data_IF_967528403993
#
_entry.id   IF_967528403993
#
_cell.length_a   1.000
_cell.length_b   1.000
_cell.length_c   1.000
_cell.angle_alpha   90.00
_cell.angle_beta   90.00
_cell.angle_gamma   90.00
#
_symmetry.space_group_name_H-M   'P 1'
#
loop_
_entity.id
_entity.type
_entity.pdbx_description
1 polymer ?
#
# COMPACT_ATOMS: atom_id res chain seq x y z
N UNK A 1 -32.89 -22.98 8.28
CA UNK A 1 -31.79 -23.18 7.70
C UNK A 1 -30.70 -23.19 8.59
N UNK A 2 -29.90 -24.00 8.60
CA UNK A 2 -29.08 -24.47 8.92
C UNK A 2 -27.52 -24.08 8.92
N UNK A 3 -27.26 -22.46 9.53
CA UNK A 3 -26.07 -22.14 9.71
C UNK A 3 -25.08 -22.24 10.68
N UNK A 4 -23.96 -23.16 10.20
CA UNK A 4 -22.64 -23.84 10.43
C UNK A 4 -21.63 -22.62 11.04
N UNK A 5 -21.34 -22.68 12.12
CA UNK A 5 -20.29 -21.30 12.32
C UNK A 5 -18.99 -21.75 11.37
N UNK A 6 -18.43 -20.58 11.08
CA UNK A 6 -17.04 -21.30 10.08
C UNK A 6 -16.26 -21.19 10.71
N UNK A 7 -16.03 -20.44 12.68
CA UNK A 7 -15.28 -20.05 13.57
C UNK A 7 -15.22 -21.28 14.31
N UNK A 8 -16.09 -22.18 14.38
CA UNK A 8 -16.21 -23.47 15.59
C UNK A 8 -16.98 -24.44 14.96
N UNK A 9 -17.45 -24.80 13.97
CA UNK A 9 -18.25 -25.65 13.25
C UNK A 9 -20.02 -26.13 13.90
N UNK A 10 -19.90 -25.37 14.70
CA UNK A 10 -21.21 -25.93 15.73
C UNK A 10 -22.63 -24.99 14.93
N UNK A 11 -23.12 -26.28 14.66
CA UNK A 11 -24.78 -26.07 13.53
C UNK A 11 -25.74 -25.48 14.70
N UNK A 12 -26.49 -24.74 14.32
CA UNK A 12 -27.38 -23.98 14.93
C UNK A 12 -28.79 -24.90 15.19
N UNK A 13 -29.34 -24.63 16.76
CA UNK A 13 -30.39 -25.20 16.86
C UNK A 13 -31.83 -24.31 17.02
N UNK A 14 -32.43 -25.22 17.00
CA UNK A 14 -33.73 -23.87 17.13
C UNK A 14 -34.14 -23.90 18.22
N UNK A 15 -33.76 -24.33 19.36
CA UNK A 15 -33.58 -24.06 20.83
C UNK A 15 -32.61 -23.09 21.44
N UNK A 16 -31.30 -22.11 20.60
CA UNK A 16 -30.76 -21.71 21.16
C UNK A 16 -30.75 -20.67 21.42
N UNK A 17 -30.58 -19.57 22.41
CA UNK A 17 -31.03 -18.29 22.86
C UNK A 17 -30.48 -17.41 22.50
N UNK A 18 -29.63 -17.60 22.03
CA UNK A 18 -28.45 -16.81 21.43
C UNK A 18 -29.09 -15.62 20.03
N UNK A 19 -28.99 -14.36 19.76
CA UNK A 19 -29.56 -13.65 19.01
C UNK A 19 -29.05 -14.31 17.30
N UNK A 20 -29.67 -14.21 16.48
CA UNK A 20 -29.36 -14.67 15.32
C UNK A 20 -28.24 -14.20 14.32
N UNK A 21 -27.71 -13.26 15.01
CA UNK A 21 -26.25 -12.53 14.27
C UNK A 21 -24.87 -13.10 14.91
N UNK A 22 -25.35 -13.71 16.22
CA UNK A 22 -24.19 -14.51 16.79
C UNK A 22 -24.37 -16.23 16.72
N UNK A 23 -23.35 -17.03 17.28
CA UNK A 23 -23.16 -18.24 17.33
C UNK A 23 -23.34 -18.53 18.74
N UNK A 24 -24.55 -19.04 19.09
CA UNK A 24 -24.27 -19.58 20.84
C UNK A 24 -23.12 -20.38 21.28
N UNK A 25 -22.50 -20.75 20.33
CA UNK A 25 -21.03 -21.92 20.91
C UNK A 25 -19.98 -21.02 21.67
N UNK A 26 -20.01 -20.30 20.34
CA UNK A 26 -18.55 -19.48 20.42
C UNK A 26 -18.64 -18.01 20.25
N UNK A 27 -19.83 -17.47 20.83
CA UNK A 27 -20.51 -16.44 20.71
C UNK A 27 -19.80 -14.90 19.71
N UNK A 28 -19.49 -15.24 18.80
CA UNK A 28 -18.72 -14.71 17.27
C UNK A 28 -20.14 -14.55 16.56
N UNK A 29 -19.85 -13.42 16.05
CA UNK A 29 -20.80 -12.72 15.11
C UNK A 29 -20.62 -13.45 13.71
N UNK A 30 -21.15 -14.07 12.81
CA UNK A 30 -21.52 -14.66 11.66
C UNK A 30 -20.35 -13.68 10.70
N UNK A 31 -20.47 -12.72 10.41
CA UNK A 31 -19.75 -11.39 9.87
C UNK A 31 -18.57 -11.18 10.18
N UNK A 32 -18.24 -12.08 11.41
CA UNK A 32 -16.76 -11.91 11.87
C UNK A 32 -15.98 -13.55 11.95
N UNK A 33 -16.95 -14.41 11.89
CA UNK A 33 -16.66 -15.56 11.43
C UNK A 33 -15.27 -15.96 10.57
N UNK A 34 -16.13 -15.57 8.96
CA UNK A 34 -15.15 -15.79 8.02
C UNK A 34 -13.85 -15.25 8.18
N UNK A 35 -12.86 -15.88 7.39
CA UNK A 35 -11.83 -15.20 6.85
C UNK A 35 -11.98 -13.85 6.33
N UNK A 36 -11.80 -12.72 6.96
CA UNK A 36 -11.75 -11.41 5.95
C UNK A 36 -10.71 -10.94 4.97
N UNK A 37 -11.18 -11.47 3.91
CA UNK A 37 -10.46 -11.27 2.41
C UNK A 37 -10.57 -9.55 3.35
N UNK A 38 -8.61 -9.41 2.74
CA UNK A 38 -8.54 -7.84 2.79
C UNK A 38 -9.87 -7.46 1.90
N UNK A 39 -10.65 -6.01 2.36
CA UNK A 39 -11.26 -5.14 1.21
C UNK A 39 -10.28 -5.10 0.54
N UNK A 40 -10.69 -4.91 -1.26
CA UNK A 40 -10.34 -4.98 -1.59
C UNK A 40 -9.78 -3.31 -2.03
N UNK A 41 -10.34 -2.19 -1.44
CA UNK A 41 -9.75 -0.95 -0.76
C UNK A 41 -8.18 -1.06 -0.46
N UNK A 42 -7.54 -2.26 0.14
CA UNK A 42 -6.49 -2.57 0.69
C UNK A 42 -5.51 -2.59 -0.05
N UNK A 43 -5.58 -1.44 -1.72
CA UNK A 43 -4.09 -1.41 -2.89
C UNK A 43 -3.06 -2.04 -1.92
N UNK A 44 -2.82 -3.29 -2.78
CA UNK A 44 -1.32 -4.04 -2.12
C UNK A 44 -0.28 -3.04 -3.12
N UNK A 45 0.22 -1.59 -2.52
CA UNK A 45 1.29 -0.67 -3.14
C UNK A 45 2.16 -2.01 -2.83
N UNK A 46 2.51 -2.57 -3.81
CA UNK A 46 3.84 -3.42 -3.86
C UNK A 46 4.72 -2.67 -5.01
N UNK A 47 5.71 -2.13 -5.44
CA UNK A 47 6.32 -2.02 -6.37
C UNK A 47 5.91 -2.81 -7.96
N UNK A 48 5.20 -2.37 -9.33
CA UNK A 48 4.74 -2.77 -10.19
C UNK A 48 6.27 -2.51 -10.72
N UNK A 49 6.57 -3.70 -10.74
CA UNK A 49 7.81 -3.95 -11.36
C UNK A 49 7.48 -5.02 -12.49
N UNK A 50 6.86 -3.94 -13.60
CA UNK A 50 6.62 -4.07 -14.92
C UNK A 50 8.08 -4.49 -15.59
N UNK A 51 7.87 -6.05 -15.85
CA UNK A 51 9.00 -6.82 -16.29
C UNK A 51 8.93 -6.47 -17.89
N UNK A 52 9.32 -5.31 -18.33
CA UNK A 52 9.66 -4.69 -19.49
C UNK A 52 10.99 -4.91 -19.81
N UNK A 53 10.74 -6.25 -20.76
CA UNK A 53 12.24 -6.83 -20.99
C UNK A 53 12.74 -6.00 -22.15
N UNK A 54 13.53 -4.87 -21.60
CA UNK A 54 13.97 -4.10 -23.15
C UNK A 54 15.32 -4.70 -23.09
N UNK A 55 14.93 -5.71 -24.00
CA UNK A 55 16.26 -5.96 -24.95
C UNK A 55 17.14 -4.51 -24.94
N UNK A 56 18.54 -4.92 -25.39
CA UNK A 56 20.04 -4.29 -25.81
C UNK A 56 19.07 -3.20 -27.51
N UNK A 57 18.44 -3.57 -27.92
CA UNK A 57 18.35 -2.98 -29.10
C UNK A 57 17.73 -1.56 -28.34
N UNK A 58 16.76 -1.14 -27.91
CA UNK A 58 16.04 -0.18 -27.06
C UNK A 58 17.39 0.61 -26.50
N UNK A 59 18.00 0.37 -25.63
CA UNK A 59 19.03 1.01 -25.53
C UNK A 59 20.00 1.76 -26.40
N UNK A 60 20.09 1.19 -27.15
CA UNK A 60 21.02 1.16 -28.60
C UNK A 60 20.47 2.38 -29.07
N UNK A 61 18.95 2.42 -29.29
CA UNK A 61 18.66 3.50 -30.25
C UNK A 61 17.99 4.51 -29.48
N UNK A 62 18.45 4.70 -28.02
CA UNK A 62 18.12 5.72 -27.24
C UNK A 62 19.36 6.33 -27.30
N UNK A 63 20.56 5.69 -26.92
CA UNK A 63 22.05 6.53 -27.46
C UNK A 63 22.33 6.64 -28.64
N UNK A 64 22.15 6.32 -29.40
CA UNK A 64 22.22 6.97 -30.49
C UNK A 64 21.38 8.21 -31.14
N UNK A 65 19.94 8.27 -30.36
CA UNK A 65 18.97 9.09 -30.75
C UNK A 65 19.31 10.42 -29.90
N UNK A 66 20.36 9.94 -28.44
CA UNK A 66 20.94 11.12 -27.29
C UNK A 66 21.75 11.61 -28.12
N UNK A 67 23.15 11.02 -28.45
CA UNK A 67 24.31 11.10 -29.28
C UNK A 67 23.85 12.21 -30.64
N UNK A 68 23.34 12.07 -31.24
CA UNK A 68 22.70 13.04 -32.66
C UNK A 68 21.81 14.02 -31.94
N UNK A 69 21.05 14.15 -30.96
CA UNK A 69 20.25 15.49 -30.66
C UNK A 69 21.55 15.82 -29.75
N UNK A 70 22.69 15.90 -29.08
CA UNK A 70 23.55 16.21 -28.10
C UNK A 70 24.62 16.96 -29.25
N UNK A 71 25.10 16.53 -30.45
CA UNK A 71 25.93 16.66 -31.56
C UNK A 71 25.38 18.15 -32.38
N UNK A 72 23.92 17.71 -32.44
CA UNK A 72 22.94 18.88 -32.89
C UNK A 72 22.50 19.78 -32.05
N UNK A 73 22.19 19.57 -31.29
CA UNK A 73 21.67 20.61 -29.92
C UNK A 73 22.48 21.37 -29.43
N UNK A 74 24.25 21.23 -29.56
CA UNK A 74 25.14 21.88 -28.86
C UNK A 74 25.41 23.04 -29.20
N UNK A 75 25.09 23.73 -30.52
CA UNK A 75 25.21 25.15 -30.46
C UNK A 75 23.87 25.91 -30.13
N UNK A 76 22.70 25.23 -29.33
CA UNK A 76 21.88 25.92 -29.33
C UNK A 76 21.91 26.00 -27.40
N UNK A 77 22.52 25.37 -26.92
CA UNK A 77 22.69 24.90 -25.41
C UNK A 77 23.81 26.13 -24.84
N UNK A 78 24.37 26.91 -25.37
CA UNK A 78 25.07 28.10 -24.66
C UNK A 78 24.44 28.55 -23.91
N UNK A 79 24.34 28.19 -22.14
CA UNK A 79 23.37 28.69 -21.32
C UNK A 79 24.03 29.91 -21.26
N UNK A 80 22.64 30.71 -21.68
CA UNK A 80 22.21 31.63 -20.08
C UNK A 80 21.98 31.40 -19.14
N UNK A 81 23.06 31.97 -17.83
CA UNK A 81 22.70 30.98 -16.47
C UNK A 81 20.98 30.82 -16.29
N UNK A 82 20.53 29.79 -15.82
CA UNK A 82 18.83 29.96 -15.61
C UNK A 82 19.48 29.95 -14.40
N UNK A 83 18.44 30.60 -13.11
CA UNK A 83 18.75 30.42 -11.27
C UNK A 83 18.08 29.30 -11.19
N UNK A 84 18.93 28.72 -9.67
CA UNK A 84 18.41 27.22 -9.54
C UNK A 84 17.44 27.78 -8.50
N UNK A 85 16.32 27.98 -9.34
CA UNK A 85 15.10 28.91 -8.20
C UNK A 85 13.65 28.10 -7.84
N UNK A 86 13.74 26.98 -9.16
CA UNK A 86 12.66 25.96 -9.27
C UNK A 86 12.66 25.03 -8.64
N UNK A 87 13.73 24.17 -7.75
CA UNK A 87 14.18 23.09 -6.82
C UNK A 87 13.75 23.13 -6.14
N UNK A 88 13.25 23.77 -5.08
CA UNK A 88 12.71 23.35 -3.58
C UNK A 88 10.89 22.73 -3.86
N UNK A 89 11.46 21.31 -3.74
CA UNK A 89 10.39 20.66 -3.55
C UNK A 89 10.15 20.94 -1.95
N UNK A 90 8.59 21.56 -1.57
CA UNK A 90 8.21 20.71 -0.37
C UNK A 90 8.99 19.80 0.78
N UNK A 91 10.06 19.92 1.02
CA UNK A 91 10.52 19.28 1.83
C UNK A 91 10.60 18.84 3.16
N UNK A 92 9.23 19.30 3.77
CA UNK A 92 8.50 19.03 4.89
C UNK A 92 7.35 18.27 4.81
N UNK A 93 7.71 16.79 5.46
CA UNK A 93 6.65 16.29 5.74
C UNK A 93 5.45 16.95 6.55
N UNK A 94 3.90 16.75 6.22
CA UNK A 94 2.86 17.19 6.71
C UNK A 94 3.12 16.61 8.33
N UNK A 95 1.93 17.05 9.33
CA UNK A 95 1.84 16.24 10.66
C UNK A 95 0.62 15.33 10.81
N UNK A 96 1.73 14.28 11.17
CA UNK A 96 1.24 13.12 11.62
C UNK A 96 0.67 12.39 13.04
N UNK A 97 -0.60 12.27 13.47
CA UNK A 97 -1.41 11.64 14.66
C UNK A 97 -1.36 10.62 14.73
N UNK A 98 -0.52 9.81 15.41
CA UNK A 98 -1.33 8.36 15.81
C UNK A 98 -1.98 8.12 17.03
N UNK A 99 -3.00 7.94 16.92
CA UNK A 99 -3.95 7.61 18.16
C UNK A 99 -4.11 6.11 18.35
N UNK A 100 -3.22 5.60 19.62
CA UNK A 100 -3.18 4.56 20.25
C UNK A 100 -3.30 4.03 21.78
N UNK A 101 -2.78 2.38 22.19
CA UNK A 101 -3.25 2.58 23.31
C UNK A 101 -1.29 1.96 23.47
N UNK A 102 -1.20 1.75 24.90
CA UNK A 102 0.12 0.97 24.86
C UNK A 102 0.20 -0.23 25.05
N UNK A 103 -0.93 -0.95 25.13
CA UNK A 103 -1.17 -2.77 25.31
C UNK A 103 -1.60 -3.17 23.79
N UNK A 104 -1.95 -2.42 23.04
CA UNK A 104 -2.39 -3.13 21.80
C UNK A 104 -0.98 -3.28 21.06
N UNK A 105 -0.51 -4.35 20.60
CA UNK A 105 0.32 -5.08 19.60
C UNK A 105 -0.04 -4.15 18.02
N UNK A 106 -1.01 -4.36 17.84
CA UNK A 106 -1.10 -3.70 16.16
C UNK A 106 -0.47 -2.21 16.13
N UNK A 107 -0.86 -1.55 17.32
CA UNK A 107 -0.02 0.21 17.37
C UNK A 107 1.29 -0.21 17.73
N UNK A 108 2.01 -0.76 18.42
CA UNK A 108 3.08 -1.38 18.47
C UNK A 108 3.63 -1.09 16.71
N UNK A 109 2.99 -2.43 16.22
CA UNK A 109 4.03 -2.89 14.56
C UNK A 109 3.59 -1.69 14.11
N UNK A 110 2.43 -0.80 14.00
CA UNK A 110 2.37 0.89 13.36
C UNK A 110 3.13 1.55 13.53
N UNK A 111 3.82 1.74 14.79
CA UNK A 111 4.81 2.97 15.13
C UNK A 111 6.14 2.25 15.05
N UNK A 112 6.25 1.00 14.49
CA UNK A 112 7.67 0.21 14.22
C UNK A 112 7.60 0.54 13.07
N UNK A 113 6.60 0.47 11.70
CA UNK A 113 6.04 1.23 10.45
C UNK A 113 7.00 2.38 10.14
N UNK A 114 6.44 3.70 11.26
CA UNK A 114 6.55 5.17 10.82
C UNK A 114 7.96 5.07 10.96
N UNK A 115 8.67 4.55 11.75
CA UNK A 115 10.13 4.75 12.23
C UNK A 115 10.81 4.34 11.08
N UNK A 116 10.30 3.29 10.94
CA UNK A 116 11.69 2.59 9.28
C UNK A 116 10.56 3.05 8.05
N UNK A 117 10.12 4.04 7.74
CA UNK A 117 9.40 4.93 6.58
C UNK A 117 10.17 6.36 7.03
N UNK A 118 10.51 6.45 7.74
CA UNK A 118 10.73 7.96 8.20
C UNK A 118 9.52 9.14 8.42
N UNK A 119 8.41 8.85 8.87
CA UNK A 119 7.07 9.32 8.82
C UNK A 119 7.34 9.98 10.20
N UNK A 120 7.33 11.24 10.20
CA UNK A 120 7.53 11.71 11.75
C UNK A 120 5.90 12.48 11.69
#
# INVERSE_FOLDING_TARGET
>A
MSQICPHCNYARQATDSAPDWQCPSCAKAYVKAGSALPPETLVQYGPNVDAQGGGLGKWLLILIALGAAFWFGRPLLQPASAPRAMAVASAEQPEVVLYSTSWCGYCKMARDFFAANGIR
#
